data_IF_056085406946
#
_entry.id   IF_056085406946
#
_cell.length_a   1.000
_cell.length_b   1.000
_cell.length_c   1.000
_cell.angle_alpha   90.00
_cell.angle_beta   90.00
_cell.angle_gamma   90.00
#
_symmetry.space_group_name_H-M   'P 1'
#
loop_
_entity.id
_entity.type
_entity.pdbx_description
1 polymer ?
#
# COMPACT_ATOMS: atom_id res chain seq x y z
N UNK A 1 -43.24 -0.52 49.09
CA UNK A 1 -42.31 -1.23 48.25
C UNK A 1 -43.44 -1.79 47.04
N UNK A 2 -43.37 -0.98 45.92
CA UNK A 2 -44.04 -0.98 44.50
C UNK A 2 -42.92 -1.19 43.59
N UNK A 3 -41.85 -2.65 43.78
CA UNK A 3 -40.24 -3.04 43.45
C UNK A 3 -40.27 -2.75 41.93
N UNK A 4 -41.37 -2.71 40.95
CA UNK A 4 -41.02 -2.20 39.67
C UNK A 4 -41.79 -1.03 39.50
N UNK A 5 -41.51 0.20 39.20
CA UNK A 5 -42.35 1.30 38.42
C UNK A 5 -42.60 1.08 36.97
N UNK A 6 -44.17 0.28 36.56
CA UNK A 6 -44.22 0.20 35.16
C UNK A 6 -44.78 1.46 34.68
N UNK A 7 -44.01 2.17 33.48
CA UNK A 7 -44.29 3.33 32.48
C UNK A 7 -44.87 2.74 30.89
N UNK A 8 -46.35 3.42 31.41
CA UNK A 8 -47.58 2.96 30.01
C UNK A 8 -47.03 4.21 29.38
N UNK A 9 -46.98 3.71 28.22
CA UNK A 9 -46.55 4.97 27.34
C UNK A 9 -48.23 5.28 26.47
N UNK A 10 -49.29 3.96 26.69
CA UNK A 10 -50.46 4.51 26.25
C UNK A 10 -51.58 4.17 27.22
N UNK A 11 -52.58 4.43 26.83
CA UNK A 11 -53.81 4.05 27.15
C UNK A 11 -54.01 2.38 26.86
N UNK A 12 -53.49 1.69 25.61
CA UNK A 12 -53.69 0.34 25.29
C UNK A 12 -52.94 -0.22 26.02
N UNK A 13 -51.79 0.39 26.17
CA UNK A 13 -50.66 -0.87 27.05
C UNK A 13 -51.40 -0.74 28.71
N UNK A 14 -52.33 -0.11 29.04
CA UNK A 14 -52.42 0.35 30.24
C UNK A 14 -53.30 -0.85 30.19
N UNK A 15 -54.02 -1.20 29.33
CA UNK A 15 -55.08 -2.12 29.14
C UNK A 15 -55.08 -3.35 28.91
N UNK A 16 -54.04 -3.75 28.73
CA UNK A 16 -53.29 -5.48 28.37
C UNK A 16 -54.09 -5.69 26.93
N UNK A 17 -53.96 -4.56 25.69
CA UNK A 17 -54.29 -5.13 24.25
C UNK A 17 -53.42 -6.48 23.89
N UNK A 18 -54.15 -7.53 23.63
CA UNK A 18 -53.28 -8.60 22.85
C UNK A 18 -52.65 -7.93 21.18
N UNK A 19 -53.46 -7.11 20.70
CA UNK A 19 -53.00 -6.27 19.40
C UNK A 19 -51.50 -5.47 19.88
N UNK A 20 -51.32 -4.98 20.61
CA UNK A 20 -50.81 -3.93 21.04
C UNK A 20 -48.87 -4.83 21.06
N UNK A 21 -49.01 -6.23 21.66
CA UNK A 21 -48.11 -6.93 21.88
C UNK A 21 -47.11 -7.60 20.46
N UNK A 22 -47.73 -7.55 19.42
CA UNK A 22 -47.61 -7.51 18.11
C UNK A 22 -47.21 -6.37 17.11
N UNK A 23 -47.61 -5.08 17.86
CA UNK A 23 -47.00 -3.78 16.97
C UNK A 23 -45.87 -3.57 17.71
N UNK A 24 -45.92 -3.76 18.84
CA UNK A 24 -44.03 -3.71 20.07
C UNK A 24 -42.94 -4.71 19.23
N UNK A 25 -43.35 -5.34 18.93
CA UNK A 25 -42.63 -6.89 18.21
C UNK A 25 -42.00 -6.17 16.68
N UNK A 26 -42.72 -5.34 15.98
CA UNK A 26 -42.33 -5.07 14.75
C UNK A 26 -41.95 -3.78 14.75
N UNK A 27 -40.83 -3.54 14.04
CA UNK A 27 -40.15 -1.89 13.95
C UNK A 27 -41.57 -1.18 12.90
N UNK A 28 -42.42 -2.01 12.33
CA UNK A 28 -43.25 -1.13 11.40
C UNK A 28 -44.70 -2.21 11.51
N UNK A 29 -45.68 -1.64 11.34
CA UNK A 29 -47.32 -1.84 11.43
C UNK A 29 -47.41 -2.87 10.30
N UNK A 30 -46.94 -3.08 9.43
CA UNK A 30 -47.01 -3.81 8.22
C UNK A 30 -45.60 -4.24 7.82
N UNK A 31 -46.04 -5.84 7.40
CA UNK A 31 -44.80 -6.62 6.88
C UNK A 31 -43.83 -6.00 5.97
N UNK A 32 -42.68 -5.54 5.67
CA UNK A 32 -42.24 -5.10 4.51
C UNK A 32 -41.89 -6.20 3.85
N UNK A 33 -42.35 -6.23 2.14
CA UNK A 33 -42.05 -7.29 1.16
C UNK A 33 -40.24 -7.35 1.15
N UNK A 34 -39.56 -7.45 1.99
CA UNK A 34 -38.14 -7.88 2.04
C UNK A 34 -37.53 -8.35 0.39
N UNK A 35 -38.71 -9.34 -0.05
CA UNK A 35 -38.40 -11.06 -0.86
C UNK A 35 -38.40 -10.13 -1.99
N UNK A 36 -39.37 -8.77 -2.19
CA UNK A 36 -39.93 -8.36 -3.44
C UNK A 36 -38.77 -7.36 -3.99
N UNK A 37 -37.85 -6.50 -3.27
CA UNK A 37 -36.47 -5.73 -3.74
C UNK A 37 -35.41 -6.43 -4.14
N UNK A 38 -35.34 -8.16 -3.25
CA UNK A 38 -33.91 -8.31 -3.84
C UNK A 38 -34.03 -9.78 -5.21
N UNK A 39 -34.76 -9.63 -5.93
CA UNK A 39 -35.56 -11.03 -6.52
C UNK A 39 -36.05 -10.38 -8.04
N UNK A 40 -37.27 -9.96 -7.83
CA UNK A 40 -38.23 -9.55 -8.98
C UNK A 40 -38.20 -7.95 -9.81
N UNK A 41 -37.60 -7.55 -10.56
CA UNK A 41 -37.45 -6.25 -10.95
C UNK A 41 -39.07 -6.03 -11.54
N UNK A 42 -39.61 -6.82 -12.04
CA UNK A 42 -40.61 -7.04 -12.30
C UNK A 42 -41.84 -6.79 -12.02
N UNK A 43 -41.70 -7.37 -10.26
CA UNK A 43 -43.06 -7.24 -9.13
C UNK A 43 -42.89 -5.64 -8.58
N UNK A 44 -41.51 -4.87 -8.67
CA UNK A 44 -41.49 -3.39 -8.53
C UNK A 44 -42.42 -2.76 -9.53
N UNK A 45 -42.33 -3.19 -10.80
CA UNK A 45 -43.46 -2.51 -11.75
C UNK A 45 -44.83 -2.14 -11.52
N UNK A 46 -44.89 -3.48 -11.21
CA UNK A 46 -46.73 -3.35 -11.16
C UNK A 46 -47.21 -2.90 -9.30
N UNK A 47 -46.40 -3.24 -8.62
CA UNK A 47 -47.05 -2.38 -7.12
C UNK A 47 -46.85 -0.96 -7.30
N UNK A 48 -47.89 -0.55 -6.92
CA UNK A 48 -48.27 1.07 -6.52
C UNK A 48 -48.09 1.54 -5.33
N UNK A 49 -46.38 1.48 -4.80
CA UNK A 49 -45.50 1.82 -3.86
C UNK A 49 -45.71 3.49 -3.57
N UNK A 50 -46.21 3.32 -2.38
CA UNK A 50 -46.67 4.63 -1.85
C UNK A 50 -45.38 5.38 -1.38
N UNK A 51 -45.78 6.89 -1.38
CA UNK A 51 -44.57 7.61 -1.27
C UNK A 51 -43.58 7.34 0.39
N UNK A 52 -44.56 6.70 1.35
CA UNK A 52 -44.31 6.34 2.43
C UNK A 52 -43.26 5.28 2.54
N UNK A 53 -43.00 4.05 1.54
CA UNK A 53 -43.01 2.87 0.95
C UNK A 53 -41.56 2.96 0.33
N UNK A 54 -41.85 3.97 -0.36
CA UNK A 54 -40.33 4.57 -0.98
C UNK A 54 -39.33 5.31 0.10
N UNK A 55 -40.01 5.92 1.08
CA UNK A 55 -38.84 6.78 1.84
C UNK A 55 -38.42 5.83 2.59
N UNK A 56 -39.20 4.59 3.29
CA UNK A 56 -38.74 3.30 4.24
C UNK A 56 -37.37 2.82 3.59
N UNK A 57 -37.73 2.39 2.00
CA UNK A 57 -36.52 1.52 1.60
C UNK A 57 -35.46 2.43 1.09
N UNK A 58 -35.56 3.95 0.35
CA UNK A 58 -34.40 4.60 0.42
C UNK A 58 -33.49 5.08 1.59
N UNK A 59 -34.71 4.98 3.07
CA UNK A 59 -33.85 5.29 4.72
C UNK A 59 -32.97 4.50 4.86
N UNK A 60 -33.59 2.99 4.55
CA UNK A 60 -32.93 1.35 5.23
C UNK A 60 -31.77 1.52 4.28
N UNK A 61 -31.86 1.62 3.09
CA UNK A 61 -31.00 1.62 2.44
C UNK A 61 -29.35 2.06 2.57
N UNK A 62 -29.70 3.62 2.37
CA UNK A 62 -28.86 4.45 2.72
C UNK A 62 -28.18 4.30 3.69
N UNK A 63 -29.02 3.65 5.34
CA UNK A 63 -28.46 3.65 6.71
C UNK A 63 -27.98 2.50 6.27
N UNK A 64 -27.93 1.11 5.73
CA UNK A 64 -27.11 0.67 5.49
C UNK A 64 -25.81 0.00 4.85
N UNK A 65 -26.06 1.22 3.78
CA UNK A 65 -25.03 1.37 2.74
C UNK A 65 -23.66 2.07 3.75
N UNK A 66 -24.40 3.43 4.66
CA UNK A 66 -23.03 3.69 5.23
C UNK A 66 -22.33 2.98 6.66
N UNK A 67 -23.44 2.32 7.11
CA UNK A 67 -22.58 1.18 8.08
C UNK A 67 -21.28 0.52 7.18
N UNK A 68 -21.80 -0.11 5.80
CA UNK A 68 -20.99 -0.82 5.38
C UNK A 68 -19.87 -0.15 5.17
N UNK A 69 -20.07 1.04 4.85
CA UNK A 69 -18.96 1.86 4.09
C UNK A 69 -17.91 2.41 5.60
N UNK A 70 -18.11 1.99 6.44
CA UNK A 70 -17.40 2.33 7.84
C UNK A 70 -16.58 1.46 8.25
N UNK A 71 -16.54 0.85 7.94
CA UNK A 71 -15.51 -0.52 8.04
C UNK A 71 -14.09 -0.47 7.55
N UNK A 72 -13.04 0.14 8.44
CA UNK A 72 -11.44 0.25 8.10
C UNK A 72 -10.73 -0.90 7.67
N UNK A 73 -10.53 -0.67 6.86
CA UNK A 73 -9.50 -2.17 6.15
C UNK A 73 -8.30 -2.52 7.50
N UNK A 74 -8.73 -3.82 6.91
CA UNK A 74 -7.94 -4.94 8.08
C UNK A 74 -6.30 -4.40 7.67
N UNK A 75 -5.44 -3.49 8.29
CA UNK A 75 -4.23 -3.27 8.16
C UNK A 75 -3.52 -4.30 8.92
N UNK A 76 -2.93 -5.09 8.00
CA UNK A 76 -1.64 -6.23 8.53
C UNK A 76 -0.22 -6.00 8.67
N UNK A 77 -0.13 -6.14 10.24
CA UNK A 77 1.64 -6.00 10.36
C UNK A 77 2.48 -7.10 10.17
N UNK A 78 3.70 -7.28 9.42
CA UNK A 78 4.17 -8.71 9.05
C UNK A 78 5.26 -8.45 9.81
N UNK A 79 5.78 -9.15 10.66
CA UNK A 79 7.42 -8.95 11.52
C UNK A 79 8.49 -9.86 10.78
N UNK A 80 9.85 -9.22 10.94
CA UNK A 80 10.71 -10.23 10.70
C UNK A 80 10.61 -11.74 11.05
N UNK A 81 10.94 -12.47 10.06
CA UNK A 81 11.04 -14.32 9.93
C UNK A 81 12.18 -14.10 10.99
N UNK A 82 13.64 -13.68 10.62
CA UNK A 82 14.68 -13.37 11.06
C UNK A 82 14.92 -12.13 11.63
N UNK A 83 15.18 -11.43 12.81
CA UNK A 83 14.89 -10.47 12.68
C UNK A 83 16.98 -9.75 12.90
N UNK A 84 17.33 -8.94 12.10
CA UNK A 84 18.84 -8.73 12.26
C UNK A 84 19.14 -7.85 13.53
N UNK A 85 20.03 -8.08 14.65
CA UNK A 85 20.62 -7.14 15.69
C UNK A 85 20.32 -6.01 15.50
N UNK A 86 21.03 -5.34 14.26
CA UNK A 86 21.25 -3.89 14.12
C UNK A 86 20.09 -3.13 13.89
N UNK A 87 19.27 -3.95 13.45
CA UNK A 87 17.61 -3.40 12.79
C UNK A 87 16.17 -3.32 14.15
N UNK A 88 16.44 -2.43 15.21
CA UNK A 88 15.01 -2.05 15.39
C UNK A 88 13.69 -1.50 14.97
N UNK A 89 13.06 -1.95 14.48
CA UNK A 89 11.81 -1.19 13.58
C UNK A 89 11.26 -0.53 14.66
N UNK A 90 10.59 0.59 14.02
CA UNK A 90 10.58 2.33 14.49
C UNK A 90 11.45 2.78 14.83
N UNK A 91 12.90 2.61 14.79
CA UNK A 91 14.00 3.12 14.85
C UNK A 91 14.83 3.62 13.68
N UNK A 92 15.50 4.81 13.24
CA UNK A 92 16.24 4.99 11.78
C UNK A 92 17.58 4.84 12.50
N UNK A 93 18.34 3.78 10.94
CA UNK A 93 19.71 3.89 11.30
C UNK A 93 20.47 4.50 10.21
N UNK A 94 22.00 5.18 11.09
CA UNK A 94 22.48 6.11 9.92
C UNK A 94 23.53 5.32 9.58
N UNK A 95 23.70 5.21 7.85
CA UNK A 95 25.08 4.85 7.13
C UNK A 95 26.09 5.78 6.47
N UNK A 96 26.96 5.79 7.16
CA UNK A 96 28.32 6.32 6.02
C UNK A 96 27.92 6.08 4.55
N UNK A 97 28.19 6.58 3.78
CA UNK A 97 28.36 6.33 2.09
C UNK A 97 28.66 7.88 1.78
N UNK A 98 29.72 6.83 0.19
CA UNK A 98 29.69 8.51 -1.05
C UNK A 98 28.83 8.27 -1.55
N UNK A 99 28.92 9.18 -2.67
CA UNK A 99 27.94 9.51 -3.87
C UNK A 99 28.85 10.03 -5.41
N UNK A 100 28.71 9.14 -6.46
CA UNK A 100 29.58 9.92 -7.45
C UNK A 100 28.66 9.46 -8.53
N UNK A 101 28.07 10.29 -9.37
CA UNK A 101 27.32 10.11 -10.76
C UNK A 101 28.14 10.58 -11.94
N UNK A 102 29.09 10.63 -11.95
CA UNK A 102 30.26 11.31 -13.23
C UNK A 102 30.49 12.76 -13.35
N UNK A 103 29.85 13.39 -12.54
CA UNK A 103 29.72 14.82 -12.34
C UNK A 103 29.96 15.62 -10.78
N UNK A 104 29.17 15.05 -10.29
CA UNK A 104 28.81 15.44 -9.24
C UNK A 104 29.37 14.50 -7.89
N UNK A 105 30.21 14.64 -6.81
CA UNK A 105 30.55 13.88 -5.59
C UNK A 105 30.15 14.11 -4.38
N UNK A 106 29.81 13.49 -3.36
CA UNK A 106 29.27 13.39 -1.92
C UNK A 106 29.95 12.72 -1.31
N UNK A 107 30.59 12.96 0.47
CA UNK A 107 30.23 12.23 1.64
C UNK A 107 29.24 12.52 2.44
N UNK A 108 28.12 11.39 2.14
CA UNK A 108 26.84 11.42 2.93
C UNK A 108 26.71 10.57 4.23
N UNK A 109 25.66 10.42 4.93
CA UNK A 109 24.78 9.77 5.96
C UNK A 109 23.57 9.48 5.60
N UNK A 110 23.27 8.00 5.11
CA UNK A 110 22.16 7.62 4.60
C UNK A 110 21.11 7.43 6.08
N UNK A 111 19.95 7.85 5.78
CA UNK A 111 19.24 7.81 6.79
C UNK A 111 18.25 6.08 6.27
N UNK A 112 18.19 5.24 7.07
CA UNK A 112 17.49 4.24 6.59
C UNK A 112 16.68 3.68 7.44
N UNK A 113 15.51 3.32 6.89
CA UNK A 113 14.27 2.56 7.68
C UNK A 113 14.22 1.23 7.54
N UNK A 114 14.62 0.03 8.25
CA UNK A 114 14.86 -1.13 7.95
C UNK A 114 14.95 -1.54 6.82
N UNK A 115 16.05 -1.29 6.29
CA UNK A 115 17.13 -1.60 4.83
C UNK A 115 15.95 -0.55 4.00
N UNK A 116 15.59 -0.18 4.06
CA UNK A 116 14.83 0.95 3.05
C UNK A 116 15.76 2.52 3.04
N UNK A 117 16.58 3.09 2.15
CA UNK A 117 17.21 4.33 2.46
C UNK A 117 16.13 5.53 2.04
N UNK A 118 15.97 6.45 3.18
CA UNK A 118 14.67 7.31 2.92
C UNK A 118 14.86 8.89 2.78
N UNK A 119 16.73 9.20 3.35
CA UNK A 119 17.08 9.97 3.24
C UNK A 119 18.04 10.37 3.04
N UNK A 120 18.86 11.33 2.31
CA UNK A 120 20.30 12.02 2.22
C UNK A 120 20.97 12.67 3.35
N UNK A 121 21.78 13.07 4.21
CA UNK A 121 22.65 14.26 5.03
C UNK A 121 23.91 14.30 4.57
N UNK A 122 24.59 15.31 4.27
CA UNK A 122 25.98 15.47 4.32
C UNK A 122 26.91 14.64 5.68
N UNK A 123 27.68 14.14 5.55
CA UNK A 123 28.82 13.79 6.38
C UNK A 123 29.68 14.96 7.14
N UNK A 124 29.58 15.52 8.32
CA UNK A 124 30.18 16.29 8.87
C UNK A 124 31.78 16.00 8.97
N UNK A 125 31.76 14.98 9.30
CA UNK A 125 33.17 14.33 9.62
C UNK A 125 34.11 14.69 8.53
N UNK A 126 33.51 14.96 7.15
CA UNK A 126 34.30 14.83 5.80
C UNK A 126 34.18 16.50 5.82
N UNK A 127 35.67 17.18 5.36
CA UNK A 127 35.91 18.58 5.34
C UNK A 127 34.92 18.65 3.69
N UNK A 128 35.30 17.98 2.90
CA UNK A 128 34.35 17.65 1.58
C UNK A 128 33.17 17.05 1.47
N UNK A 129 32.17 17.78 1.36
CA UNK A 129 30.59 16.69 2.18
C UNK A 129 29.22 17.75 1.76
N UNK A 130 29.43 18.62 0.65
CA UNK A 130 27.76 19.32 0.87
C UNK A 130 27.09 18.79 -0.05
N UNK A 131 25.83 18.29 0.26
CA UNK A 131 25.12 17.43 -0.62
C UNK A 131 24.00 18.92 -1.11
N UNK A 132 24.02 18.50 -2.52
CA UNK A 132 23.24 19.33 -3.12
C UNK A 132 21.46 18.73 -4.01
N UNK A 133 20.41 19.65 -4.14
CA UNK A 133 19.60 19.32 -4.10
C UNK A 133 19.92 18.30 -5.21
N UNK A 134 20.23 18.35 -6.14
CA UNK A 134 20.64 16.53 -7.18
C UNK A 134 21.03 15.81 -6.32
N UNK A 135 21.99 15.78 -5.47
CA UNK A 135 22.14 14.52 -4.70
C UNK A 135 21.04 14.17 -3.42
N UNK A 136 20.53 14.88 -3.37
CA UNK A 136 19.66 14.62 -2.15
C UNK A 136 18.35 14.20 -3.09
N UNK A 137 17.99 14.37 -4.45
CA UNK A 137 16.96 13.97 -5.34
C UNK A 137 17.26 12.13 -5.66
N UNK A 138 18.31 12.03 -5.94
CA UNK A 138 18.79 11.03 -6.10
C UNK A 138 18.12 9.75 -5.18
N UNK A 139 17.71 9.59 -4.36
CA UNK A 139 17.26 8.92 -3.30
C UNK A 139 16.18 8.52 -4.56
N UNK A 140 15.11 9.24 -5.09
CA UNK A 140 13.98 8.85 -5.84
C UNK A 140 14.09 8.22 -7.21
N UNK A 141 15.80 7.88 -7.57
CA UNK A 141 16.18 7.09 -8.88
C UNK A 141 16.27 5.87 -7.74
N UNK A 142 16.82 5.90 -6.84
CA UNK A 142 16.20 4.53 -6.12
C UNK A 142 15.67 3.48 -6.30
N UNK A 143 14.23 4.35 -6.32
CA UNK A 143 12.44 3.90 -6.04
C UNK A 143 11.64 4.41 -7.29
N UNK A 144 12.25 4.28 -8.35
CA UNK A 144 12.05 5.13 -9.89
C UNK A 144 11.64 3.32 -9.88
N UNK A 145 10.05 3.32 -10.70
CA UNK A 145 9.21 2.10 -11.23
C UNK A 145 9.39 2.19 -12.59
N UNK A 146 10.59 3.26 -12.90
CA UNK A 146 10.60 2.86 -14.45
C UNK A 146 12.05 1.81 -14.71
N UNK A 147 12.52 1.98 -14.00
CA UNK A 147 14.21 1.41 -13.55
C UNK A 147 13.75 -0.55 -14.61
N UNK A 148 14.76 -0.90 -14.77
CA UNK A 148 15.45 -1.99 -15.83
C UNK A 148 15.26 -2.98 -14.14
N UNK A 149 14.64 -3.79 -13.98
CA UNK A 149 14.53 -4.98 -13.24
C UNK A 149 15.31 -5.73 -13.47
N UNK A 150 15.93 -6.12 -14.45
CA UNK A 150 16.65 -7.38 -14.98
C UNK A 150 17.24 -7.10 -16.23
N UNK A 151 18.71 -7.93 -16.60
CA UNK A 151 19.22 -7.83 -17.65
C UNK A 151 18.61 -8.18 -19.35
N UNK A 152 18.67 -7.57 -20.24
CA UNK A 152 18.21 -7.25 -21.54
C UNK A 152 19.47 -8.19 -22.20
N UNK A 153 19.12 -9.08 -23.05
CA UNK A 153 19.62 -9.81 -24.01
C UNK A 153 19.54 -9.81 -25.62
N UNK A 154 19.79 -8.93 -26.32
CA UNK A 154 19.22 -8.57 -27.72
C UNK A 154 17.83 -7.76 -28.09
N UNK A 155 17.20 -7.02 -26.55
CA UNK A 155 16.20 -6.33 -27.06
C UNK A 155 14.86 -7.18 -25.92
N UNK A 156 15.28 -8.32 -25.67
CA UNK A 156 14.51 -9.32 -24.82
C UNK A 156 15.57 -9.47 -23.56
N UNK A 157 13.91 -9.74 -22.13
CA UNK A 157 14.74 -10.24 -21.05
C UNK A 157 15.21 -11.52 -21.04
N UNK A 158 16.39 -11.39 -19.94
CA UNK A 158 17.02 -12.31 -19.86
C UNK A 158 17.54 -12.94 -18.50
N UNK A 159 18.53 -13.68 -18.22
CA UNK A 159 19.15 -13.87 -16.72
C UNK A 159 20.61 -13.58 -16.69
N UNK A 160 21.13 -13.21 -15.62
CA UNK A 160 22.46 -12.83 -15.47
C UNK A 160 23.18 -13.60 -15.99
N UNK A 161 23.08 -15.00 -16.05
CA UNK A 161 24.26 -16.23 -16.61
C UNK A 161 23.82 -16.19 -17.45
N UNK A 162 23.40 -15.86 -18.65
CA UNK A 162 23.08 -16.15 -20.04
C UNK A 162 23.92 -15.19 -20.58
N UNK A 163 23.92 -13.35 -19.81
CA UNK A 163 24.23 -12.12 -20.35
C UNK A 163 26.33 -12.76 -19.95
N UNK A 164 26.33 -13.27 -19.04
CA UNK A 164 27.82 -13.52 -18.18
C UNK A 164 28.58 -14.27 -19.34
N UNK A 165 27.87 -15.95 -19.47
CA UNK A 165 28.41 -16.63 -20.60
C UNK A 165 28.48 -15.80 -21.92
N UNK A 166 27.70 -15.15 -22.60
CA UNK A 166 27.73 -14.56 -23.87
C UNK A 166 29.04 -13.24 -23.78
N UNK A 167 28.86 -12.57 -22.71
CA UNK A 167 30.65 -12.03 -22.17
C UNK A 167 31.99 -12.79 -22.33
N UNK A 168 31.89 -13.41 -21.38
CA UNK A 168 33.12 -14.47 -21.54
C UNK A 168 33.21 -15.17 -22.87
N UNK A 169 32.25 -15.25 -23.64
CA UNK A 169 32.60 -16.10 -25.18
C UNK A 169 32.81 -15.48 -25.78
N UNK A 170 32.24 -14.08 -25.69
CA UNK A 170 32.71 -13.43 -26.92
C UNK A 170 34.13 -12.32 -26.07
N UNK A 171 34.81 -12.61 -25.03
CA UNK A 171 35.75 -11.66 -24.90
C UNK A 171 37.18 -13.00 -25.40
N UNK A 172 36.72 -14.11 -24.81
CA UNK A 172 37.56 -15.57 -25.61
C UNK A 172 37.33 -15.41 -27.02
N UNK A 173 36.34 -14.91 -28.20
CA UNK A 173 36.13 -15.17 -29.45
C UNK A 173 37.58 -14.09 -29.92
N UNK A 174 37.12 -12.52 -29.17
CA UNK A 174 37.80 -11.41 -29.83
C UNK A 174 39.15 -11.94 -29.22
N UNK A 175 39.89 -12.15 -27.74
CA UNK A 175 41.39 -12.47 -27.48
C UNK A 175 41.91 -13.86 -29.10
N UNK A 176 41.30 -14.63 -29.15
CA UNK A 176 41.63 -16.18 -30.47
C UNK A 176 41.93 -15.30 -31.92
N UNK A 177 40.81 -14.14 -31.71
CA UNK A 177 40.85 -13.11 -32.96
C UNK A 177 41.64 -12.38 -33.49
N UNK A 178 42.28 -11.71 -31.93
CA UNK A 178 43.18 -10.39 -32.30
C UNK A 178 42.50 -9.89 -32.14
N UNK A 179 41.19 -9.54 -32.02
CA UNK A 179 40.03 -8.17 -31.61
C UNK A 179 40.57 -6.98 -30.75
N UNK A 180 40.51 -5.96 -30.92
CA UNK A 180 40.14 -4.87 -29.52
C UNK A 180 39.13 -5.04 -29.19
N UNK A 181 38.84 -5.13 -27.52
CA UNK A 181 37.76 -5.16 -26.78
C UNK A 181 38.17 -3.52 -25.91
N UNK A 182 37.03 -2.98 -26.68
CA UNK A 182 36.91 -1.30 -25.43
C UNK A 182 35.63 -0.85 -24.43
N UNK A 183 36.28 -0.57 -23.16
CA UNK A 183 35.30 -0.28 -22.72
C UNK A 183 35.04 1.02 -22.64
N UNK A 184 33.51 1.63 -22.65
CA UNK A 184 33.43 3.21 -22.57
C UNK A 184 33.12 3.30 -21.32
N UNK A 185 33.42 4.49 -20.21
CA UNK A 185 33.22 4.66 -19.15
C UNK A 185 33.34 5.98 -19.26
N UNK A 186 32.24 6.80 -18.05
CA UNK A 186 32.62 7.94 -17.42
C UNK A 186 33.51 7.83 -16.69
N UNK A 187 34.20 9.11 -16.65
CA UNK A 187 35.16 9.52 -15.18
C UNK A 187 35.64 8.29 -14.33
N UNK A 188 35.95 7.90 -13.32
CA UNK A 188 36.31 7.18 -12.58
C UNK A 188 36.99 7.22 -11.26
N UNK A 189 36.02 7.76 -10.65
CA UNK A 189 37.22 8.16 -9.21
C UNK A 189 36.96 7.18 -8.19
N UNK A 190 37.29 6.13 -8.50
CA UNK A 190 37.19 4.85 -7.19
C UNK A 190 38.91 4.14 -7.49
N UNK A 191 39.37 4.16 -6.64
CA UNK A 191 40.74 3.11 -6.22
C UNK A 191 40.08 2.36 -5.84
N UNK A 192 40.33 0.77 -6.51
CA UNK A 192 40.19 -0.32 -5.90
C UNK A 192 41.63 -1.04 -5.66
N UNK A 193 41.99 -0.78 -4.46
CA UNK A 193 43.39 -1.59 -3.97
C UNK A 193 42.73 -2.66 -3.68
N UNK A 194 43.19 -3.78 -4.77
CA UNK A 194 42.64 -5.23 -4.58
C UNK A 194 44.10 -5.07 -3.74
N UNK A 195 43.82 -5.82 -2.44
CA UNK A 195 44.72 -6.63 -1.70
C UNK A 195 44.72 -7.97 -1.68
#
# INVERSE_FOLDING_TARGET
>A
MAKNKTYFQGIDELVNNPDLDQFQQREFSENLPSEAFLGEEEKLSQSSTSRRDFLKYLGFSTAAASLAACEAPIQKVIPFVVKPEQTVAGVANWYASSFYDGNEFASLLIKNREGRPIQLKSNELCEYGGISPRVQASVLNLYDSTRLEGPLFNGEESSWFKVDKAIKDGLKASSQSGKQVVLLTSSIISRLQVK
#
